data_IF_469455659458
#
_entry.id   IF_469455659458
#
_cell.length_a   1.000
_cell.length_b   1.000
_cell.length_c   1.000
_cell.angle_alpha   90.00
_cell.angle_beta   90.00
_cell.angle_gamma   90.00
#
_symmetry.space_group_name_H-M   'P 1'
#
loop_
_entity.id
_entity.type
_entity.pdbx_description
1 polymer ?
#
# COMPACT_ATOMS: atom_id res chain seq x y z
N UNK A 1 -16.09 25.35 -1.38
CA UNK A 1 -16.12 24.25 -2.35
C UNK A 1 -14.54 23.92 -2.65
N UNK A 2 -13.67 23.15 -2.35
CA UNK A 2 -12.28 22.86 -1.97
C UNK A 2 -11.59 22.21 -3.49
N UNK A 3 -12.10 22.89 -4.47
CA UNK A 3 -11.66 22.43 -6.04
C UNK A 3 -10.74 23.54 -6.31
N UNK A 4 -9.30 22.97 -6.75
CA UNK A 4 -7.82 23.07 -7.12
C UNK A 4 -8.10 23.26 -8.68
N UNK A 5 -6.98 24.07 -9.28
CA UNK A 5 -6.96 24.04 -10.88
C UNK A 5 -6.11 22.69 -11.11
N UNK A 6 -7.11 21.66 -11.72
CA UNK A 6 -5.72 20.76 -11.82
C UNK A 6 -4.48 20.13 -12.56
N UNK A 7 -3.91 21.52 -12.23
CA UNK A 7 -2.30 21.56 -12.88
C UNK A 7 -1.80 20.33 -11.39
N UNK A 8 -2.29 19.94 -10.82
CA UNK A 8 -1.44 19.39 -9.72
C UNK A 8 -2.50 18.22 -9.30
N UNK A 9 -3.83 18.78 -8.73
CA UNK A 9 -4.51 17.81 -8.08
C UNK A 9 -6.15 18.46 -8.49
N UNK A 10 -7.27 17.97 -8.04
CA UNK A 10 -8.53 18.35 -8.07
C UNK A 10 -8.94 18.82 -6.64
N UNK A 11 -8.07 18.72 -5.48
CA UNK A 11 -8.98 19.27 -4.31
C UNK A 11 -7.27 20.29 -3.95
N UNK A 12 -7.43 20.85 -3.04
CA UNK A 12 -6.11 22.15 -2.43
C UNK A 12 -5.68 21.18 -1.44
N UNK A 13 -6.80 20.63 -1.12
CA UNK A 13 -6.21 19.80 0.59
C UNK A 13 -6.42 20.59 2.09
N UNK A 14 -6.59 22.33 1.56
CA UNK A 14 -7.18 22.87 2.59
C UNK A 14 -8.26 22.56 3.43
N UNK A 15 -9.37 22.34 2.96
CA UNK A 15 -10.72 21.67 3.49
C UNK A 15 -10.48 20.56 4.12
N UNK A 16 -9.57 19.68 3.62
CA UNK A 16 -9.46 18.15 4.27
C UNK A 16 -8.67 18.71 5.50
N UNK A 17 -7.31 18.99 5.74
CA UNK A 17 -6.54 19.34 6.51
C UNK A 17 -7.72 20.12 7.55
N UNK A 18 -7.90 21.03 7.14
CA UNK A 18 -9.10 21.21 8.46
C UNK A 18 -10.06 20.34 8.73
N UNK A 19 -10.56 19.66 8.38
CA UNK A 19 -11.47 18.43 8.56
C UNK A 19 -10.79 17.88 9.66
N UNK A 20 -9.12 17.23 9.16
CA UNK A 20 -8.50 16.24 9.95
C UNK A 20 -7.88 17.26 11.25
N UNK A 21 -8.13 18.84 11.34
CA UNK A 21 -7.26 19.33 12.43
C UNK A 21 -8.87 19.60 13.36
N UNK A 22 -10.00 19.61 13.33
CA UNK A 22 -10.75 19.65 13.76
C UNK A 22 -11.23 18.34 14.15
N UNK A 23 -11.56 16.66 13.95
CA UNK A 23 -11.22 15.61 14.47
C UNK A 23 -10.29 15.42 15.64
N UNK A 24 -9.16 15.68 14.83
CA UNK A 24 -7.80 14.95 16.16
C UNK A 24 -7.05 16.12 16.80
N UNK A 25 -7.15 17.72 16.37
CA UNK A 25 -6.56 19.08 16.70
C UNK A 25 -5.22 18.69 17.21
N UNK A 26 -4.74 18.67 18.51
CA UNK A 26 -3.22 18.86 18.68
C UNK A 26 -2.86 17.38 18.87
N UNK A 27 -3.81 16.29 18.79
CA UNK A 27 -3.31 14.91 19.75
C UNK A 27 -2.10 14.75 18.60
N UNK A 28 -1.08 14.10 19.24
CA UNK A 28 0.24 13.30 19.06
C UNK A 28 0.08 12.12 19.01
N UNK A 29 0.43 11.18 17.98
CA UNK A 29 -0.04 9.66 17.72
C UNK A 29 0.42 8.75 18.87
N UNK A 30 1.54 9.10 20.02
CA UNK A 30 2.07 8.90 20.99
C UNK A 30 1.37 8.78 22.03
N UNK A 31 0.51 10.19 22.01
CA UNK A 31 -0.41 9.83 22.65
C UNK A 31 -1.66 9.21 23.09
N UNK A 32 -1.89 8.30 22.18
CA UNK A 32 -3.09 7.83 21.37
C UNK A 32 -3.28 6.74 22.79
N UNK A 33 -3.81 6.11 23.10
CA UNK A 33 -4.74 5.12 24.22
C UNK A 33 -3.99 3.58 23.54
N UNK A 34 -4.60 3.87 22.51
CA UNK A 34 -4.05 2.15 21.74
C UNK A 34 -3.20 2.59 20.89
N UNK A 35 -1.63 2.04 20.65
CA UNK A 35 -0.75 1.73 19.79
C UNK A 35 -1.36 2.27 18.58
N UNK A 36 -0.86 3.69 17.88
CA UNK A 36 -1.12 3.41 16.40
C UNK A 36 0.19 3.49 15.77
N UNK A 37 -0.06 3.05 14.41
CA UNK A 37 1.00 3.71 13.29
C UNK A 37 0.17 3.90 12.05
N UNK A 38 0.87 4.67 11.06
CA UNK A 38 0.24 5.29 9.77
C UNK A 38 1.74 4.52 8.68
N UNK A 39 1.26 4.35 7.96
CA UNK A 39 2.46 4.18 6.53
C UNK A 39 2.09 5.42 5.11
N UNK A 40 2.74 5.94 5.20
CA UNK A 40 2.99 6.97 3.54
C UNK A 40 4.47 6.21 2.89
N UNK A 41 3.87 6.42 1.97
CA UNK A 41 5.39 6.60 0.76
C UNK A 41 5.71 7.63 0.40
N UNK A 42 7.58 8.33 0.62
CA UNK A 42 8.03 8.94 0.76
C UNK A 42 9.01 8.76 -1.42
N UNK A 43 7.93 9.73 -2.09
CA UNK A 43 8.48 10.07 -3.01
C UNK A 43 9.97 10.57 -3.59
N UNK A 44 10.17 11.28 -2.24
CA UNK A 44 11.82 12.02 -2.76
C UNK A 44 13.02 10.92 -2.54
N UNK A 45 12.81 9.92 -1.45
CA UNK A 45 13.53 9.17 -1.08
C UNK A 45 13.38 7.72 -1.62
N UNK A 46 11.88 7.74 -2.40
CA UNK A 46 11.49 6.31 -2.62
C UNK A 46 11.25 4.96 -1.63
N UNK A 47 11.38 5.47 -0.84
CA UNK A 47 11.19 4.53 0.63
C UNK A 47 9.66 4.19 1.39
N UNK A 48 9.26 3.49 1.76
CA UNK A 48 8.21 3.59 2.77
C UNK A 48 8.71 3.47 4.36
N UNK A 49 7.77 5.05 4.33
CA UNK A 49 7.39 5.20 6.09
C UNK A 49 6.77 4.86 6.77
N UNK A 50 7.19 4.49 7.95
CA UNK A 50 5.89 4.36 9.38
C UNK A 50 6.25 5.39 10.36
N UNK A 51 4.88 5.96 10.61
CA UNK A 51 4.96 7.45 11.62
C UNK A 51 4.41 6.77 12.75
N UNK A 52 5.01 6.60 13.90
CA UNK A 52 4.64 6.13 15.21
C UNK A 52 4.39 7.52 16.28
N UNK A 53 4.99 8.28 16.00
CA UNK A 53 5.24 9.77 16.55
C UNK A 53 4.96 10.47 15.59
N UNK A 54 4.36 12.51 16.42
CA UNK A 54 4.25 13.46 15.90
C UNK A 54 2.41 13.87 15.60
N UNK A 55 2.04 15.05 14.87
CA UNK A 55 1.04 15.05 14.53
C UNK A 55 -0.08 14.16 14.01
N UNK A 56 -1.04 13.79 14.72
CA UNK A 56 -1.84 12.93 14.16
C UNK A 56 -2.31 13.01 12.76
N UNK A 57 -3.21 14.47 13.15
CA UNK A 57 -4.16 14.69 11.77
C UNK A 57 -2.79 14.88 10.49
N UNK A 58 -1.74 15.39 10.92
CA UNK A 58 -1.03 15.42 9.53
C UNK A 58 -0.42 14.18 9.10
N UNK A 59 0.15 13.67 9.64
CA UNK A 59 0.55 11.84 9.25
C UNK A 59 -0.54 10.82 8.31
N UNK A 60 -2.30 11.51 9.84
CA UNK A 60 -3.16 10.35 8.88
C UNK A 60 -3.50 11.24 7.13
N UNK A 61 -3.20 12.22 7.41
CA UNK A 61 -3.68 13.17 6.08
C UNK A 61 -2.38 12.76 4.91
N UNK A 62 -1.11 12.53 5.27
CA UNK A 62 -0.08 12.43 4.31
C UNK A 62 -0.68 10.78 3.88
N UNK A 63 -1.10 9.73 4.71
CA UNK A 63 -1.33 8.12 4.65
C UNK A 63 -2.27 7.84 3.76
N UNK A 64 -3.34 9.37 3.98
CA UNK A 64 -4.37 9.37 2.83
C UNK A 64 -4.49 10.15 1.61
N UNK A 65 -3.05 10.07 1.29
CA UNK A 65 -2.93 11.22 -0.13
C UNK A 65 -2.97 10.73 -1.54
N UNK A 66 -4.28 10.26 -1.99
CA UNK A 66 -4.25 9.73 -2.96
C UNK A 66 -3.84 10.61 -4.49
N UNK A 67 -2.70 10.26 -4.94
CA UNK A 67 -2.28 11.28 -6.51
C UNK A 67 -3.16 11.66 -7.07
N UNK A 68 -3.31 12.78 -7.51
CA UNK A 68 -4.68 13.93 -9.04
C UNK A 68 -5.22 13.80 -7.67
N UNK A 69 -5.71 13.14 -6.39
CA UNK A 69 -6.95 13.90 -5.88
C UNK A 69 -6.35 15.20 -4.85
N UNK A 70 -5.33 14.46 -4.29
CA UNK A 70 -4.46 15.64 -3.35
C UNK A 70 -3.44 15.80 -3.25
N UNK A 71 -2.80 16.81 -3.08
CA UNK A 71 -1.33 17.55 -3.47
C UNK A 71 -0.59 16.45 -2.13
N UNK A 72 0.65 16.14 -2.89
CA UNK A 72 1.76 15.22 -1.71
C UNK A 72 1.50 16.44 -0.30
N UNK A 73 2.03 15.88 0.68
CA UNK A 73 2.17 16.54 1.80
C UNK A 73 4.13 16.51 1.85
N UNK A 74 4.65 17.65 2.24
CA UNK A 74 5.49 18.38 2.62
C UNK A 74 5.88 17.82 3.82
N UNK A 75 6.98 17.39 3.77
CA UNK A 75 7.20 16.76 5.15
C UNK A 75 8.68 17.08 5.27
N UNK A 76 9.50 18.16 5.78
CA UNK A 76 10.87 18.41 5.72
C UNK A 76 11.79 18.13 4.61
N UNK A 77 11.15 18.30 3.50
CA UNK A 77 11.90 18.23 2.52
C UNK A 77 11.19 16.93 1.63
N UNK A 78 10.73 15.97 2.26
CA UNK A 78 10.07 14.79 1.76
C UNK A 78 8.84 14.91 1.39
N UNK A 79 8.47 14.03 0.05
CA UNK A 79 7.34 14.41 -0.31
C UNK A 79 6.62 13.34 0.15
N UNK A 80 5.29 13.65 1.24
CA UNK A 80 4.62 12.21 1.05
C UNK A 80 3.51 11.95 0.50
N UNK A 81 3.26 11.03 0.09
CA UNK A 81 2.07 10.14 -0.60
C UNK A 81 1.35 9.11 0.27
N UNK A 82 0.22 8.20 -0.30
CA UNK A 82 -0.44 7.55 0.70
C UNK A 82 0.10 6.48 0.58
N UNK A 83 0.09 5.59 1.88
CA UNK A 83 1.11 4.80 1.91
C UNK A 83 0.16 3.07 1.25
N UNK A 84 -0.78 2.98 0.85
CA UNK A 84 -1.02 2.24 -0.16
C UNK A 84 -0.14 1.82 -1.35
N UNK A 85 0.77 2.62 -2.05
CA UNK A 85 1.24 2.26 -3.11
C UNK A 85 2.80 1.43 -2.62
N UNK A 86 3.08 1.42 -1.62
CA UNK A 86 4.19 0.74 -0.66
C UNK A 86 3.84 -0.19 0.22
N UNK A 87 2.12 -0.20 0.79
CA UNK A 87 2.43 -1.42 1.94
C UNK A 87 1.03 -1.31 2.07
N UNK A 88 -0.31 -1.32 1.26
CA UNK A 88 -1.34 -1.10 1.52
C UNK A 88 -1.91 -2.11 2.58
N UNK A 89 -1.55 -3.00 2.79
CA UNK A 89 -1.95 -4.55 4.15
C UNK A 89 -1.04 -4.42 5.14
N UNK A 90 -0.29 -3.39 6.20
CA UNK A 90 0.96 -3.66 6.96
C UNK A 90 0.98 -4.93 8.09
N UNK A 91 1.24 -6.02 7.29
CA UNK A 91 0.80 -6.83 8.22
C UNK A 91 1.84 -7.37 9.21
N UNK A 92 3.36 -6.88 7.96
CA UNK A 92 4.20 -7.11 7.94
C UNK A 92 5.50 -5.84 9.72
N UNK A 93 4.67 -5.06 9.24
CA UNK A 93 4.97 -3.53 10.40
C UNK A 93 3.96 -4.20 11.43
N UNK A 94 2.62 -4.83 11.60
CA UNK A 94 1.83 -4.99 12.65
C UNK A 94 2.75 -5.94 13.39
N UNK A 95 3.13 -6.52 12.95
CA UNK A 95 3.53 -7.78 13.51
C UNK A 95 4.87 -7.74 14.45
N UNK A 96 5.68 -6.92 13.90
CA UNK A 96 6.96 -5.86 14.72
C UNK A 96 6.26 -4.93 15.15
N UNK A 97 5.49 -4.41 15.43
CA UNK A 97 5.13 -3.11 16.43
C UNK A 97 4.09 -3.89 17.52
N UNK A 98 3.39 -4.72 17.00
CA UNK A 98 2.56 -5.83 18.15
C UNK A 98 2.62 -7.61 17.54
N UNK A 99 3.35 -7.86 18.17
CA UNK A 99 3.87 -9.26 18.32
C UNK A 99 2.48 -10.36 18.83
N UNK A 100 1.43 -10.17 18.67
CA UNK A 100 0.31 -10.90 18.54
C UNK A 100 -0.68 -11.46 17.86
N UNK A 101 -1.67 -11.63 17.93
CA UNK A 101 -2.79 -12.12 17.16
C UNK A 101 -2.81 -10.37 16.19
N UNK A 102 -2.57 -10.79 14.90
CA UNK A 102 -2.88 -9.52 13.98
C UNK A 102 -4.61 -9.81 13.22
N UNK A 103 -5.36 -8.86 13.08
CA UNK A 103 -6.28 -9.00 12.81
C UNK A 103 -6.26 -8.21 11.41
N UNK A 104 -6.23 -9.12 10.02
CA UNK A 104 -6.07 -8.39 8.92
C UNK A 104 -7.13 -7.62 8.03
N UNK A 105 -7.40 -6.99 7.74
CA UNK A 105 -8.85 -6.38 7.28
C UNK A 105 -8.61 -5.67 5.55
N UNK A 106 -8.76 -6.72 4.78
CA UNK A 106 -8.90 -5.85 3.88
C UNK A 106 -9.83 -5.58 2.72
N UNK A 107 -9.76 -4.08 2.46
CA UNK A 107 -11.33 -3.58 2.16
C UNK A 107 -11.00 -3.26 0.38
N UNK A 108 -10.66 -4.00 0.12
CA UNK A 108 -9.76 -3.51 -1.87
C UNK A 108 -10.98 -4.06 -2.87
N UNK A 109 -11.18 -2.75 -3.21
CA UNK A 109 -12.11 -3.27 -5.02
C UNK A 109 -11.51 -4.12 -5.60
N UNK A 110 -12.02 -5.32 -5.45
CA UNK A 110 -11.33 -6.28 -6.82
C UNK A 110 -12.21 -6.07 -8.48
N UNK A 111 -12.97 -5.03 -8.33
CA UNK A 111 -13.51 -4.90 -9.62
C UNK A 111 -12.57 -4.21 -10.45
N UNK A 112 -12.30 -5.13 -11.70
CA UNK A 112 -11.90 -4.93 -12.80
C UNK A 112 -12.18 -3.00 -13.19
N UNK A 113 -11.49 -2.10 -12.57
CA UNK A 113 -11.47 -0.65 -12.77
C UNK A 113 -11.65 -0.84 -14.19
N UNK A 114 -10.28 -1.28 -15.21
CA UNK A 114 -10.04 -1.10 -16.68
C UNK A 114 -10.76 -1.83 -17.35
N UNK A 115 -11.73 -2.79 -16.87
CA UNK A 115 -12.91 -3.53 -18.04
C UNK A 115 -13.27 -2.96 -18.89
N UNK A 116 -13.68 -1.73 -19.02
CA UNK A 116 -14.40 -1.02 -19.64
C UNK A 116 -13.88 0.34 -20.78
N UNK A 117 -12.39 0.19 -20.98
CA UNK A 117 -11.28 1.51 -21.48
C UNK A 117 -11.58 1.41 -22.49
N UNK A 118 -11.88 2.81 -23.11
CA UNK A 118 -12.18 2.88 -24.82
C UNK A 118 -10.61 2.48 -25.41
N UNK A 119 -10.34 1.93 -26.25
CA UNK A 119 -9.42 2.09 -27.24
C UNK A 119 -9.31 3.16 -27.83
N UNK A 120 -8.14 4.21 -27.40
CA UNK A 120 -7.73 5.55 -28.16
C UNK A 120 -6.37 4.99 -28.98
N UNK A 121 -6.25 3.89 -28.79
CA UNK A 121 -4.74 3.98 -29.63
C UNK A 121 -3.46 4.38 -28.74
N UNK A 122 -2.13 4.50 -29.61
CA UNK A 122 -0.88 4.91 -29.00
C UNK A 122 -0.72 6.43 -28.01
N UNK A 123 -1.60 7.22 -28.57
CA UNK A 123 -1.67 8.88 -28.29
C UNK A 123 -2.85 9.59 -28.51
N UNK A 124 -3.07 10.12 -27.39
CA UNK A 124 -4.35 10.41 -26.96
C UNK A 124 -4.10 11.98 -27.04
N UNK A 125 -4.87 12.41 -28.12
CA UNK A 125 -4.89 14.33 -28.16
C UNK A 125 -6.09 14.85 -27.47
N UNK A 126 -5.49 15.87 -27.01
CA UNK A 126 -5.79 16.90 -25.75
C UNK A 126 -7.38 17.28 -26.69
N UNK A 127 -7.14 17.71 -27.80
CA UNK A 127 -8.09 18.59 -28.83
C UNK A 127 -8.85 17.13 -29.18
N UNK A 128 -8.41 16.17 -29.51
CA UNK A 128 -9.84 15.56 -30.13
C UNK A 128 -10.80 15.05 -28.63
N UNK A 129 -10.05 14.78 -27.43
CA UNK A 129 -10.76 14.48 -26.07
C UNK A 129 -11.67 15.96 -25.44
N UNK A 130 -11.52 16.82 -26.11
CA UNK A 130 -11.78 18.19 -25.57
C UNK A 130 -13.38 18.27 -26.89
N UNK A 131 -13.22 17.87 -27.83
CA UNK A 131 -14.49 17.79 -28.60
C UNK A 131 -15.19 16.71 -28.64
N UNK A 132 -14.72 15.49 -28.25
CA UNK A 132 -15.64 14.00 -27.56
C UNK A 132 -16.74 15.02 -26.33
N UNK A 133 -15.60 15.21 -25.89
CA UNK A 133 -16.47 16.22 -24.25
C UNK A 133 -17.79 16.74 -24.49
N UNK A 134 -17.09 18.50 -25.86
CA UNK A 134 -18.28 19.25 -25.69
C UNK A 134 -19.52 18.44 -27.07
N UNK A 135 -18.89 16.94 -27.54
CA UNK A 135 -19.91 16.62 -28.62
C UNK A 135 -20.56 15.59 -27.34
N UNK A 136 -20.54 15.29 -26.44
CA UNK A 136 -20.99 14.21 -25.15
C UNK A 136 -22.18 15.52 -24.76
N UNK A 137 -21.39 16.84 -24.36
CA UNK A 137 -22.51 17.41 -23.60
C UNK A 137 -23.61 17.98 -24.68
N UNK A 138 -23.19 18.11 -25.99
CA UNK A 138 -24.48 18.45 -26.96
C UNK A 138 -25.11 16.98 -27.29
N UNK A 139 -25.15 15.90 -26.60
CA UNK A 139 -25.67 14.44 -26.60
C UNK A 139 -25.83 13.61 -28.04
N UNK A 140 -24.50 14.16 -28.74
CA UNK A 140 -23.85 13.81 -30.38
C UNK A 140 -23.10 12.89 -30.32
N UNK A 141 -22.60 12.33 -29.19
CA UNK A 141 -21.62 11.29 -28.74
C UNK A 141 -21.67 10.65 -27.40
N UNK A 142 -22.16 9.44 -26.74
CA UNK A 142 -21.39 8.60 -25.75
C UNK A 142 -20.21 9.26 -25.37
N UNK A 143 -20.32 9.38 -24.05
CA UNK A 143 -18.93 9.78 -23.21
C UNK A 143 -17.68 8.66 -23.40
N UNK A 144 -16.69 9.29 -23.50
CA UNK A 144 -15.49 8.24 -23.75
C UNK A 144 -14.95 8.33 -22.10
N UNK A 145 -14.63 6.76 -21.88
CA UNK A 145 -14.17 6.38 -20.56
C UNK A 145 -12.80 5.95 -20.66
N UNK A 146 -11.96 7.17 -20.40
CA UNK A 146 -10.24 7.28 -20.21
C UNK A 146 -10.26 7.23 -18.94
N UNK A 147 -8.89 6.42 -18.35
CA UNK A 147 -8.75 6.13 -17.16
C UNK A 147 -7.83 7.58 -16.81
N UNK A 148 -8.67 7.58 -15.67
CA UNK A 148 -7.84 9.37 -14.86
C UNK A 148 -6.78 8.91 -13.97
N UNK A 149 -5.79 9.99 -14.14
CA UNK A 149 -4.59 9.61 -13.21
C UNK A 149 -4.75 8.73 -11.64
N UNK A 150 -6.09 9.50 -11.15
CA UNK A 150 -6.22 9.45 -9.60
C UNK A 150 -6.68 7.50 -9.93
N UNK A 151 -7.45 7.09 -10.71
CA UNK A 151 -7.92 5.80 -11.30
C UNK A 151 -6.52 4.73 -11.26
N UNK A 152 -5.88 5.11 -12.12
CA UNK A 152 -4.29 4.55 -12.13
C UNK A 152 -3.85 4.74 -10.84
N UNK A 153 -3.43 5.77 -10.07
CA UNK A 153 -3.13 5.47 -8.80
C UNK A 153 -3.50 4.26 -8.15
N UNK A 154 -5.00 4.54 -7.82
CA UNK A 154 -5.62 2.65 -7.19
C UNK A 154 -5.69 1.71 -7.72
N UNK A 155 -4.86 1.74 -8.80
CA UNK A 155 -4.65 0.05 -9.67
C UNK A 155 -3.34 -0.30 -9.21
N UNK A 156 -2.19 0.83 -9.36
CA UNK A 156 -1.40 1.12 -8.80
C UNK A 156 -0.93 0.31 -6.97
N UNK A 157 -1.55 1.21 -6.14
CA UNK A 157 -1.94 1.01 -4.92
C UNK A 157 -2.31 -0.90 -5.04
N UNK A 158 -3.24 -0.94 -5.50
CA UNK A 158 -3.72 -2.26 -5.53
C UNK A 158 -2.91 -3.65 -6.27
N UNK A 159 -1.86 -3.34 -7.66
CA UNK A 159 -0.70 -4.14 -7.50
C UNK A 159 0.09 -4.54 -6.92
N UNK A 160 0.74 -3.24 -6.03
CA UNK A 160 1.27 -3.36 -4.78
C UNK A 160 1.20 -4.13 -3.76
N UNK A 161 -0.13 -3.87 -3.63
CA UNK A 161 -1.08 -4.41 -2.25
C UNK A 161 -0.61 -6.53 -2.49
N UNK A 162 -1.20 -6.43 -3.84
CA UNK A 162 -1.09 -7.86 -4.53
C UNK A 162 0.01 -8.49 -4.53
N UNK A 163 0.93 -8.21 -4.66
CA UNK A 163 2.47 -8.72 -5.07
C UNK A 163 2.99 -8.68 -3.28
N UNK A 164 2.84 -8.05 -2.50
CA UNK A 164 3.27 -7.80 -1.26
C UNK A 164 2.01 -9.01 -0.81
N UNK A 165 1.05 -9.22 -0.39
CA UNK A 165 0.38 -10.42 -0.07
C UNK A 165 0.70 -11.80 -0.52
N UNK A 166 1.03 -12.06 -2.09
CA UNK A 166 1.12 -13.14 -2.24
C UNK A 166 2.64 -13.67 -1.79
N UNK A 167 3.78 -11.76 -1.49
CA UNK A 167 5.00 -12.52 -0.93
C UNK A 167 5.12 -13.35 0.55
N UNK A 168 4.17 -12.69 1.54
CA UNK A 168 3.79 -13.36 2.58
C UNK A 168 3.41 -14.24 2.45
N UNK A 169 2.47 -14.93 1.52
CA UNK A 169 2.15 -15.72 1.75
C UNK A 169 2.87 -17.20 1.22
N UNK A 170 4.24 -16.73 0.23
CA UNK A 170 4.90 -17.48 -0.04
C UNK A 170 6.16 -17.93 1.01
N UNK A 171 6.22 -17.05 1.69
CA UNK A 171 7.12 -16.93 2.95
C UNK A 171 6.49 -17.22 4.16
N UNK A 172 5.62 -17.52 3.92
CA UNK A 172 4.85 -18.50 5.22
C UNK A 172 4.59 -17.42 6.56
N UNK A 173 4.48 -15.98 5.96
CA UNK A 173 4.55 -15.41 7.18
C UNK A 173 3.29 -15.30 7.81
N UNK A 174 2.29 -15.92 6.75
CA UNK A 174 0.56 -15.55 7.10
C UNK A 174 0.33 -17.12 7.57
N UNK A 175 0.68 -16.56 9.03
CA UNK A 175 0.35 -18.07 9.92
C UNK A 175 -0.95 -18.19 10.50
N UNK A 176 -1.23 -19.06 11.81
CA UNK A 176 -2.72 -19.08 12.48
C UNK A 176 -2.50 -17.70 13.07
N UNK A 177 -1.46 -16.59 13.43
CA UNK A 177 -2.04 -15.89 14.38
C UNK A 177 -2.23 -14.08 13.82
N UNK A 178 -2.71 -14.97 12.09
CA UNK A 178 -3.28 -13.56 11.30
C UNK A 178 -4.52 -14.18 11.13
N UNK A 179 -5.60 -13.48 11.46
CA UNK A 179 -6.86 -13.24 10.97
C UNK A 179 -7.28 -12.56 10.01
N UNK A 180 -7.64 -12.99 8.74
CA UNK A 180 -8.06 -12.62 7.56
C UNK A 180 -8.90 -11.84 7.25
N UNK A 181 -9.82 -10.79 6.88
CA UNK A 181 -11.09 -10.39 6.63
C UNK A 181 -10.99 -9.63 5.52
N UNK A 182 -12.15 -10.11 4.72
CA UNK A 182 -11.82 -9.23 3.57
C UNK A 182 -13.63 -8.75 3.56
N UNK A 183 -14.41 -8.27 3.90
CA UNK A 183 -15.44 -7.94 3.44
C UNK A 183 -16.07 -7.05 1.64
N UNK A 184 -16.85 -8.23 1.31
CA UNK A 184 -17.50 -8.04 0.41
C UNK A 184 -18.05 -6.17 0.00
N UNK A 185 -16.86 -5.49 -0.33
CA UNK A 185 -17.45 -3.85 -0.62
C UNK A 185 -17.34 -3.86 -2.39
N UNK A 186 -17.77 -4.86 -3.29
CA UNK A 186 -17.66 -4.60 -4.24
C UNK A 186 -18.72 -3.92 -4.74
N UNK A 187 -18.47 -2.71 -5.45
CA UNK A 187 -19.61 -2.11 -6.17
C UNK A 187 -19.73 -0.60 -5.40
N UNK A 188 -19.29 -0.02 -4.49
CA UNK A 188 -19.18 0.44 -3.81
C UNK A 188 -17.66 1.40 -4.28
N UNK A 189 -17.94 2.82 -4.73
CA UNK A 189 -16.74 3.53 -5.39
C UNK A 189 -16.66 4.45 -4.04
N UNK A 190 -14.76 4.64 -4.55
CA UNK A 190 -14.85 5.21 -3.72
C UNK A 190 -14.93 6.78 -2.65
N UNK A 191 -16.02 7.63 -3.05
CA UNK A 191 -16.61 8.65 -2.81
C UNK A 191 -17.91 8.39 -2.71
N UNK A 192 -18.71 7.43 -2.58
CA UNK A 192 -19.69 6.85 -2.59
C UNK A 192 -20.53 7.02 -1.17
N UNK A 193 -20.07 8.94 -0.19
CA UNK A 193 -20.22 8.73 0.89
C UNK A 193 -21.51 8.82 1.57
N UNK A 194 -22.72 8.19 0.50
CA UNK A 194 -24.26 8.67 0.59
C UNK A 194 -24.44 7.14 1.09
N UNK A 195 -23.88 6.27 1.08
CA UNK A 195 -23.58 4.35 0.96
C UNK A 195 -23.18 4.23 2.47
N UNK A 196 -22.63 4.94 2.92
CA UNK A 196 -21.96 4.37 4.30
C UNK A 196 -22.50 3.42 5.17
N UNK A 197 -23.87 3.66 5.32
CA UNK A 197 -24.81 2.73 6.68
C UNK A 197 -24.26 1.19 5.51
N UNK A 198 -24.51 1.25 4.74
CA UNK A 198 -24.79 -0.22 3.59
C UNK A 198 -23.41 -1.22 3.80
N UNK A 199 -22.31 -0.04 3.52
CA UNK A 199 -20.80 -0.01 3.63
C UNK A 199 -20.28 -0.88 5.15
N UNK A 200 -20.67 -0.17 6.56
CA UNK A 200 -20.47 -0.55 7.59
C UNK A 200 -21.29 -1.68 7.76
N UNK A 201 -22.46 -1.90 7.41
CA UNK A 201 -23.15 -3.07 7.43
C UNK A 201 -22.25 -4.30 6.43
N UNK A 202 -21.76 -4.16 5.68
CA UNK A 202 -20.90 -5.25 5.19
C UNK A 202 -19.84 -5.58 5.90
N UNK A 203 -19.36 -4.60 6.35
CA UNK A 203 -18.08 -5.00 7.11
C UNK A 203 -18.27 -6.05 8.65
N UNK A 204 -19.50 -5.23 9.35
CA UNK A 204 -20.14 -5.68 10.57
C UNK A 204 -20.63 -7.26 10.20
N UNK A 205 -21.24 -7.73 8.96
CA UNK A 205 -21.84 -8.75 8.68
C UNK A 205 -20.62 -9.83 8.66
N UNK A 206 -19.23 -9.35 7.82
CA UNK A 206 -17.94 -10.56 7.55
C UNK A 206 -17.48 -10.21 8.66
N UNK A 207 -17.34 -9.04 9.34
CA UNK A 207 -16.82 -8.93 11.28
C UNK A 207 -17.24 -10.09 12.01
N UNK A 208 -18.71 -10.30 12.02
CA UNK A 208 -19.36 -11.17 12.76
C UNK A 208 -19.10 -12.50 12.48
N UNK A 209 -19.56 -13.06 11.13
CA UNK A 209 -18.83 -14.14 10.53
C UNK A 209 -17.69 -14.81 11.02
N UNK A 210 -16.68 -13.87 10.68
CA UNK A 210 -15.19 -14.10 11.23
C UNK A 210 -14.99 -14.49 12.64
N UNK A 211 -15.63 -13.73 13.73
CA UNK A 211 -15.33 -13.70 15.08
C UNK A 211 -16.07 -14.94 15.91
N UNK A 212 -17.68 -15.32 15.43
CA UNK A 212 -17.97 -16.53 15.52
C UNK A 212 -17.12 -17.68 15.32
N UNK A 213 -16.49 -17.76 14.15
CA UNK A 213 -15.49 -18.67 13.37
C UNK A 213 -14.28 -18.93 14.37
N UNK A 214 -13.92 -17.80 14.95
CA UNK A 214 -12.47 -17.68 15.52
C UNK A 214 -13.29 -17.99 17.38
N UNK A 215 -14.04 -17.76 18.06
CA UNK A 215 -14.60 -18.24 18.99
C UNK A 215 -14.91 -19.00 19.40
N UNK A 216 -15.25 -20.29 18.07
CA UNK A 216 -15.17 -21.28 18.13
C UNK A 216 -13.92 -22.46 18.32
N UNK A 217 -12.75 -21.89 17.58
CA UNK A 217 -11.53 -22.42 17.24
C UNK A 217 -10.77 -22.17 18.59
N UNK A 218 -11.13 -21.11 19.49
CA UNK A 218 -10.56 -20.90 20.84
C UNK A 218 -10.77 -21.46 21.71
N UNK A 219 -12.53 -21.88 21.72
CA UNK A 219 -13.22 -22.19 23.06
C UNK A 219 -13.46 -24.14 22.41
N UNK A 220 -12.72 -24.47 22.08
CA UNK A 220 -13.08 -26.38 21.79
C UNK A 220 -11.82 -27.05 21.86
N UNK A 221 -11.37 -27.78 22.68
CA UNK A 221 -10.52 -28.43 22.51
C UNK A 221 -9.58 -29.30 21.37
N UNK A 222 -8.20 -29.33 21.16
CA UNK A 222 -7.34 -30.03 20.34
C UNK A 222 -8.14 -30.57 19.20
N UNK A 223 -8.81 -29.92 18.28
CA UNK A 223 -9.50 -30.71 17.06
C UNK A 223 -8.12 -30.07 15.82
N UNK A 224 -7.88 -31.38 14.80
CA UNK A 224 -6.36 -31.76 14.08
C UNK A 224 -7.18 -31.22 12.46
N UNK A 225 -7.58 -30.39 12.36
CA UNK A 225 -8.31 -29.96 10.97
C UNK A 225 -7.79 -27.98 11.00
N UNK A 226 -6.62 -27.65 10.93
CA UNK A 226 -6.13 -26.39 11.17
C UNK A 226 -6.14 -25.61 9.03
N UNK A 227 -7.60 -25.51 8.79
CA UNK A 227 -7.44 -25.02 7.55
C UNK A 227 -6.95 -23.52 7.99
N UNK A 228 -6.01 -23.24 7.46
CA UNK A 228 -5.19 -22.18 7.73
C UNK A 228 -5.60 -21.02 6.95
N UNK A 229 -5.31 -19.63 7.71
CA UNK A 229 -5.21 -18.31 7.38
C UNK A 229 -4.98 -17.54 6.03
N UNK A 230 -4.02 -18.69 5.39
CA UNK A 230 -3.20 -18.80 3.85
C UNK A 230 -4.29 -19.37 3.13
N UNK A 231 -5.22 -20.42 3.43
CA UNK A 231 -6.22 -20.41 2.68
C UNK A 231 -7.32 -19.46 2.10
N UNK A 232 -7.41 -18.84 3.42
CA UNK A 232 -8.67 -17.33 3.63
C UNK A 232 -8.05 -16.31 2.52
N UNK A 233 -7.00 -16.30 2.76
CA UNK A 233 -6.04 -15.56 1.62
C UNK A 233 -6.19 -15.79 0.09
N UNK A 234 -5.07 -16.71 0.10
CA UNK A 234 -5.38 -17.30 -1.04
C UNK A 234 -6.34 -17.61 -1.92
N UNK A 235 -7.57 -17.61 -1.53
CA UNK A 235 -8.81 -17.74 -2.08
C UNK A 235 -9.60 -16.50 -2.23
N UNK A 236 -9.32 -15.49 -1.73
CA UNK A 236 -9.48 -13.84 -1.60
C UNK A 236 -8.90 -13.65 -2.71
N UNK A 237 -8.04 -13.58 -3.28
CA UNK A 237 -7.31 -13.30 -4.37
C UNK A 237 -7.31 -14.17 -5.97
N UNK A 238 -8.31 -14.91 -5.73
CA UNK A 238 -8.44 -15.88 -7.30
C UNK A 238 -6.81 -16.62 -7.08
N UNK A 239 -5.75 -16.85 -6.38
CA UNK A 239 -4.81 -17.51 -6.38
C UNK A 239 -4.57 -19.21 -5.56
N UNK A 240 -6.36 -19.25 -6.10
CA UNK A 240 -6.64 -20.96 -5.82
C UNK A 240 -7.39 -20.82 -7.10
N UNK A 241 -7.39 -21.44 -7.93
CA UNK A 241 -8.28 -22.90 -9.08
C UNK A 241 -7.50 -23.87 -8.32
N UNK A 242 -8.70 -24.52 -8.50
CA UNK A 242 -8.76 -26.02 -8.11
C UNK A 242 -8.02 -26.75 -8.40
N UNK A 243 -7.25 -27.06 -8.00
CA UNK A 243 -6.35 -28.43 -8.36
C UNK A 243 -4.88 -27.91 -7.66
N UNK A 244 -4.06 -28.60 -6.91
CA UNK A 244 -2.63 -29.02 -6.74
C UNK A 244 -1.65 -28.25 -6.35
N UNK A 245 -2.02 -27.78 -4.85
CA UNK A 245 -0.85 -27.37 -3.61
C UNK A 245 -0.02 -28.59 -3.54
N UNK A 246 0.03 -29.64 -4.34
CA UNK A 246 1.17 -30.63 -4.09
C UNK A 246 2.34 -30.47 -3.74
N UNK A 247 3.11 -30.44 -2.68
CA UNK A 247 4.48 -29.57 -2.21
C UNK A 247 5.27 -30.24 -2.89
N UNK A 248 5.95 -28.99 -3.66
CA UNK A 248 7.61 -29.23 -4.43
C UNK A 248 8.84 -29.75 -3.26
N UNK A 249 8.54 -31.17 -4.29
CA UNK A 249 9.43 -32.03 -4.09
C UNK A 249 10.55 -31.11 -3.96
N UNK A 250 11.93 -31.66 -3.83
CA UNK A 250 13.14 -30.94 -3.51
C UNK A 250 13.90 -30.86 -4.38
N UNK A 251 14.42 -29.88 -4.42
CA UNK A 251 15.91 -29.09 -4.95
C UNK A 251 16.50 -27.91 -4.30
N UNK A 252 18.28 -27.52 -4.72
CA UNK A 252 18.91 -27.15 -3.54
C UNK A 252 19.05 -25.79 -3.46
N UNK A 253 19.68 -25.72 -2.64
CA UNK A 253 20.41 -24.76 -1.77
C UNK A 253 20.66 -23.30 -2.67
N UNK A 254 20.61 -21.83 -2.77
CA UNK A 254 21.26 -21.08 -3.53
C UNK A 254 22.77 -20.69 -3.69
N UNK A 255 23.03 -21.63 -4.36
CA UNK A 255 24.56 -20.32 -5.12
C UNK A 255 24.66 -19.57 -6.40
N UNK A 256 24.95 -18.12 -6.02
CA UNK A 256 25.49 -17.42 -6.63
C UNK A 256 24.68 -17.28 -8.53
N UNK A 257 24.43 -15.78 -8.09
CA UNK A 257 23.54 -15.11 -9.45
C UNK A 257 25.26 -15.54 -10.44
N UNK A 258 25.40 -16.00 -11.06
CA UNK A 258 26.75 -15.54 -12.53
C UNK A 258 25.91 -14.70 -13.72
N UNK A 259 26.98 -13.45 -13.09
CA UNK A 259 26.75 -12.17 -14.46
C UNK A 259 26.65 -12.93 -15.56
N UNK A 260 25.60 -12.65 -16.95
CA UNK A 260 25.85 -13.00 -18.04
C UNK A 260 26.52 -11.71 -19.31
N UNK A 261 27.54 -11.68 -19.41
CA UNK A 261 28.46 -11.20 -20.74
C UNK A 261 27.50 -9.98 -21.21
N UNK A 262 28.15 -9.04 -21.26
CA UNK A 262 28.47 -8.35 -22.07
C UNK A 262 30.23 -8.22 -23.09
N UNK A 263 30.50 -8.76 -23.78
CA UNK A 263 31.71 -8.31 -25.06
C UNK A 263 33.20 -8.07 -24.73
N UNK A 264 34.00 -9.14 -25.38
CA UNK A 264 35.04 -8.96 -25.14
C UNK A 264 35.94 -7.58 -25.47
N UNK A 265 37.29 -8.11 -24.87
CA UNK A 265 38.80 -7.78 -25.30
C UNK A 265 39.68 -7.82 -24.34
N UNK A 266 40.54 -8.61 -24.54
CA UNK A 266 42.09 -8.12 -24.51
C UNK A 266 42.83 -8.36 -23.01
N UNK A 267 43.50 -9.86 -22.97
CA UNK A 267 44.57 -10.42 -22.49
C UNK A 267 45.44 -9.87 -21.06
N UNK A 268 45.33 -11.09 -20.11
CA UNK A 268 47.03 -10.48 -19.40
C UNK A 268 47.16 -10.71 -18.00
N UNK A 269 47.78 -11.58 -17.79
CA UNK A 269 48.49 -11.74 -15.91
C UNK A 269 47.42 -11.82 -15.11
N UNK A 270 47.35 -13.49 -14.22
CA UNK A 270 49.11 -13.59 -13.22
C UNK A 270 48.71 -12.62 -12.35
N UNK A 271 48.53 -12.41 -11.11
CA UNK A 271 49.54 -13.25 -10.32
C UNK A 271 48.38 -13.38 -8.60
N UNK A 272 48.90 -13.91 -8.14
CA UNK A 272 48.37 -14.39 -6.35
C UNK A 272 48.56 -13.52 -5.38
N UNK A 273 47.97 -13.37 -4.05
CA UNK A 273 48.15 -13.62 -3.11
C UNK A 273 46.90 -13.76 -1.57
N UNK A 274 47.23 -13.64 -0.37
CA UNK A 274 46.71 -14.24 0.38
C UNK A 274 46.23 -13.53 1.56
N UNK A 275 44.98 -13.80 2.57
CA UNK A 275 44.67 -13.66 3.90
C UNK A 275 44.17 -12.25 4.48
N UNK A 276 43.32 -12.69 5.14
CA UNK A 276 43.19 -12.15 6.87
C UNK A 276 42.03 -11.35 6.77
N UNK A 277 40.72 -11.97 7.61
CA UNK A 277 39.89 -10.98 8.39
C UNK A 277 40.70 -10.84 9.56
N UNK A 278 40.13 -9.43 10.50
CA UNK A 278 38.83 -9.94 11.16
C UNK A 278 37.95 -8.89 11.53
N UNK A 279 36.61 -9.01 11.76
CA UNK A 279 35.32 -8.02 12.67
C UNK A 279 35.72 -6.64 12.90
N UNK A 280 34.67 -6.51 13.06
CA UNK A 280 33.97 -5.50 14.47
C UNK A 280 33.07 -4.35 13.87
N UNK A 281 31.77 -4.55 14.38
CA UNK A 281 30.95 -3.59 15.11
C UNK A 281 30.29 -2.21 14.13
N UNK A 282 28.87 -2.21 14.24
CA UNK A 282 27.74 -1.33 14.15
C UNK A 282 28.15 0.06 14.60
N UNK A 283 28.12 1.18 13.80
CA UNK A 283 27.69 2.50 14.60
C UNK A 283 26.15 2.65 13.69
N UNK A 284 25.39 3.25 14.30
CA UNK A 284 24.18 4.34 14.23
C UNK A 284 24.53 5.51 14.36
N UNK A 285 23.82 6.31 13.30
CA UNK A 285 24.49 7.95 13.82
C UNK A 285 22.96 8.73 13.74
N UNK A 286 22.68 9.13 14.87
CA UNK A 286 21.57 10.45 14.98
C UNK A 286 22.22 11.27 15.14
N UNK A 287 22.63 12.68 14.45
CA UNK A 287 22.87 13.55 14.99
C UNK A 287 22.09 14.73 14.34
N UNK A 288 21.22 15.29 15.27
CA UNK A 288 20.20 16.82 15.11
C UNK A 288 21.27 18.26 15.81
N UNK A 289 21.37 19.07 14.94
CA UNK A 289 21.21 20.62 15.83
C UNK A 289 22.13 21.06 15.76
N UNK A 290 22.60 22.26 15.10
CA UNK A 290 22.63 23.82 15.87
C UNK A 290 24.12 24.22 16.13
N UNK A 291 24.52 25.33 15.25
CA UNK A 291 25.05 26.28 15.54
C UNK A 291 24.74 27.06 14.41
N UNK A 292 24.47 28.59 14.94
CA UNK A 292 24.38 29.62 14.17
C UNK A 292 26.06 30.53 14.65
N UNK A 293 26.04 31.32 13.13
CA UNK A 293 27.59 32.24 13.04
C UNK A 293 27.64 32.85 11.92
N UNK A 294 27.57 33.53 11.80
CA UNK A 294 27.75 34.76 10.33
C UNK A 294 28.94 34.70 10.07
N UNK A 295 29.23 35.10 8.78
CA UNK A 295 30.74 35.81 8.35
C UNK A 295 31.75 36.96 8.80
N UNK A 296 33.11 36.89 8.69
CA UNK A 296 33.68 37.71 6.94
C UNK A 296 34.85 36.76 6.43
N UNK A 297 35.06 37.31 5.08
CA UNK A 297 35.01 38.50 4.34
C UNK A 297 35.21 38.30 3.00
#
# INVERSE_FOLDING_TARGET
SDFTLPLVSYFSGANFNEALQDVFGDTQIEDLWIRYFCISTNVTESNMMVHEAGPLWRYARASMTVLGLLPPLLDNGDLLVDGGYVNNLPVDVMREFAPATVVAVDVEDKSNAFANVDDYGDSLSGWWLALKWIMSMLRLSEPVNIPRTPDVAIQLSYISHSMALKELLRQGLVDDSIVYMCPDVQGFKLLDYDKIDDIVDCGRKEGLKRLRRWRRRTGGGTDRRRRSSLAAAAAAHGLVDGGDFAAPIGMPPPHSISMMHLHRLGDGGAERERASTPLSSSVRSYSASKLAGTPPT
#
